data_IF_894552118551
#
_entry.id   IF_894552118551
#
_cell.length_a   1.000
_cell.length_b   1.000
_cell.length_c   1.000
_cell.angle_alpha   90.00
_cell.angle_beta   90.00
_cell.angle_gamma   90.00
#
_symmetry.space_group_name_H-M   'P 1'
#
loop_
_entity.id
_entity.type
_entity.pdbx_description
1 polymer ?
#
# COMPACT_ATOMS: atom_id res chain seq x y z
N UNK A 1 42.00 13.74 52.38
CA UNK A 1 40.96 14.49 51.59
C UNK A 1 40.01 13.16 51.00
N UNK A 2 38.31 12.74 51.05
CA UNK A 2 38.04 11.88 50.25
C UNK A 2 37.63 11.78 49.23
N UNK A 3 38.17 11.51 47.89
CA UNK A 3 37.12 11.26 46.91
C UNK A 3 36.40 9.59 46.65
N UNK A 4 35.12 9.30 47.05
CA UNK A 4 34.62 8.25 46.75
C UNK A 4 34.32 8.21 45.96
N UNK A 5 33.82 6.86 44.92
CA UNK A 5 33.35 6.55 43.42
C UNK A 5 31.96 6.37 43.66
N UNK A 6 31.24 5.54 42.34
CA UNK A 6 29.83 5.83 42.15
C UNK A 6 29.06 6.77 41.50
N UNK A 7 28.89 6.71 40.36
CA UNK A 7 27.49 6.48 39.46
C UNK A 7 27.91 6.65 37.76
N UNK A 8 27.93 5.66 37.48
CA UNK A 8 27.46 6.01 35.65
C UNK A 8 26.73 4.78 35.58
N UNK A 9 25.36 4.81 36.03
CA UNK A 9 23.94 3.96 35.76
C UNK A 9 23.35 4.38 34.81
N UNK A 10 22.89 3.76 33.65
CA UNK A 10 21.72 3.38 32.77
C UNK A 10 21.58 4.59 32.57
N UNK A 11 21.60 4.24 30.74
CA UNK A 11 20.80 5.08 30.11
C UNK A 11 20.56 4.24 29.01
N UNK A 12 19.89 2.86 29.17
CA UNK A 12 19.27 2.43 27.95
C UNK A 12 17.75 2.29 28.14
N UNK A 13 17.16 3.31 27.69
CA UNK A 13 16.00 3.73 27.62
C UNK A 13 15.17 2.86 27.47
N UNK A 14 14.55 2.48 28.10
CA UNK A 14 13.06 1.43 28.30
C UNK A 14 12.13 1.93 27.24
N UNK A 15 12.39 1.31 26.00
CA UNK A 15 10.91 0.91 25.14
C UNK A 15 10.42 -0.16 25.52
N UNK A 16 10.05 -0.52 25.78
CA UNK A 16 9.24 -2.09 26.50
C UNK A 16 8.10 -1.60 26.53
N UNK A 17 6.97 -1.31 25.80
CA UNK A 17 5.73 -1.16 25.68
C UNK A 17 4.94 -0.56 24.81
N UNK A 18 4.99 -1.35 24.06
CA UNK A 18 3.86 -1.80 23.03
C UNK A 18 3.63 -2.55 21.60
N UNK A 19 4.25 -4.03 22.41
CA UNK A 19 3.17 -5.03 21.96
C UNK A 19 2.33 -5.47 22.13
N UNK A 20 0.92 -5.03 21.09
CA UNK A 20 -0.70 -5.08 21.09
C UNK A 20 0.22 -6.75 20.76
N UNK A 21 -0.79 -7.64 21.16
CA UNK A 21 -0.76 -8.69 20.92
C UNK A 21 -1.54 -9.31 19.46
N UNK A 22 -0.90 -9.23 18.54
CA UNK A 22 -1.54 -9.67 17.28
C UNK A 22 -2.30 -11.01 17.46
N UNK A 23 -3.13 -11.51 17.94
CA UNK A 23 -3.99 -12.57 17.80
C UNK A 23 -3.19 -13.09 16.23
N UNK A 24 -2.44 -14.20 16.57
CA UNK A 24 -1.97 -14.76 15.41
C UNK A 24 -3.42 -16.05 14.95
N UNK A 25 -4.66 -15.57 14.56
CA UNK A 25 -5.71 -16.51 14.26
C UNK A 25 -5.13 -17.71 12.95
N UNK A 26 -4.36 -18.74 13.06
CA UNK A 26 -3.73 -19.76 12.54
C UNK A 26 -4.85 -20.17 12.02
N UNK A 27 -5.51 -19.94 10.67
CA UNK A 27 -6.61 -20.73 9.90
C UNK A 27 -5.23 -21.74 9.24
N UNK A 28 -4.76 -23.14 10.02
CA UNK A 28 -3.87 -23.95 8.94
C UNK A 28 -4.12 -24.37 7.69
N UNK A 29 -3.64 -23.51 6.68
CA UNK A 29 -3.94 -23.79 5.75
C UNK A 29 -3.28 -24.78 4.66
N UNK A 30 -2.21 -25.27 4.86
CA UNK A 30 -1.21 -26.25 4.86
C UNK A 30 -0.44 -26.65 5.78
N UNK A 31 0.60 -28.04 5.70
CA UNK A 31 0.88 -28.71 6.48
C UNK A 31 2.14 -28.74 7.00
N UNK A 32 3.22 -28.30 5.47
CA UNK A 32 4.55 -28.01 5.47
C UNK A 32 4.59 -27.10 4.55
N UNK A 33 6.24 -26.76 4.42
CA UNK A 33 6.81 -25.64 3.40
C UNK A 33 6.77 -26.33 1.85
N UNK A 34 6.83 -27.55 2.09
CA UNK A 34 6.76 -27.86 0.53
C UNK A 34 5.58 -27.86 -0.14
N UNK A 35 4.12 -28.74 0.53
CA UNK A 35 3.09 -28.45 0.43
C UNK A 35 2.65 -27.45 -0.17
N UNK A 36 2.79 -26.22 0.79
CA UNK A 36 2.92 -24.42 0.72
C UNK A 36 3.18 -24.84 -0.58
N UNK A 37 4.68 -24.33 -1.33
CA UNK A 37 5.31 -24.27 -2.68
C UNK A 37 4.27 -24.51 -3.64
N UNK A 38 3.98 -26.12 -3.42
CA UNK A 38 3.70 -26.83 -4.58
C UNK A 38 2.18 -25.98 -4.79
N UNK A 39 1.16 -25.72 -3.50
CA UNK A 39 -0.24 -25.19 -4.09
C UNK A 39 -0.27 -23.73 -4.48
N UNK A 40 0.92 -22.66 -3.88
CA UNK A 40 0.99 -21.74 -4.45
C UNK A 40 1.54 -21.85 -6.07
N UNK A 41 2.60 -22.44 -6.30
CA UNK A 41 2.49 -22.77 -7.65
C UNK A 41 1.31 -23.44 -8.44
N UNK A 42 0.36 -24.37 -8.09
CA UNK A 42 -0.72 -24.48 -8.70
C UNK A 42 -1.60 -23.78 -8.69
N UNK A 43 -1.57 -22.70 -7.79
CA UNK A 43 -2.70 -21.88 -7.88
C UNK A 43 -2.00 -20.09 -9.17
N UNK A 44 -0.91 -20.64 -8.59
CA UNK A 44 -0.08 -19.28 -9.93
C UNK A 44 -0.55 -19.60 -11.37
N UNK A 45 -0.36 -21.12 -11.88
CA UNK A 45 -0.86 -21.77 -13.20
C UNK A 45 -2.39 -21.43 -13.15
N UNK A 46 -2.82 -21.71 -12.19
CA UNK A 46 -4.71 -22.15 -12.50
C UNK A 46 -4.98 -20.60 -12.97
N UNK A 47 -4.32 -19.23 -12.52
CA UNK A 47 -5.08 -18.35 -12.07
C UNK A 47 -4.54 -18.10 -13.38
N UNK A 48 -2.95 -17.89 -14.44
CA UNK A 48 -2.34 -17.50 -15.48
C UNK A 48 -3.43 -18.41 -16.95
N UNK A 49 -4.03 -19.65 -16.45
CA UNK A 49 -4.97 -20.50 -17.39
C UNK A 49 -6.28 -19.63 -17.71
N UNK A 50 -7.18 -19.61 -16.15
CA UNK A 50 -7.99 -18.81 -16.08
C UNK A 50 -8.05 -17.39 -16.75
N UNK A 51 -6.67 -16.29 -17.08
CA UNK A 51 -6.48 -15.01 -17.61
C UNK A 51 -6.77 -15.38 -19.37
N UNK A 52 -6.53 -16.52 -19.31
CA UNK A 52 -6.32 -16.75 -21.34
C UNK A 52 -7.87 -17.52 -21.37
N UNK A 53 -8.76 -17.65 -20.65
CA UNK A 53 -10.00 -17.77 -21.01
C UNK A 53 -11.33 -16.78 -20.92
N UNK A 54 -11.97 -17.25 -21.77
CA UNK A 54 -13.14 -16.12 -22.27
C UNK A 54 -13.75 -15.37 -20.78
N UNK A 55 -13.82 -14.45 -21.05
CA UNK A 55 -14.29 -13.05 -20.12
C UNK A 55 -16.01 -13.49 -19.70
N UNK A 56 -16.06 -14.14 -19.01
CA UNK A 56 -17.37 -14.82 -18.24
C UNK A 56 -17.20 -14.20 -17.02
N UNK A 57 -18.43 -13.99 -16.29
CA UNK A 57 -18.67 -13.82 -15.09
C UNK A 57 -18.04 -15.06 -13.72
N UNK A 58 -18.03 -16.05 -14.08
CA UNK A 58 -17.32 -17.64 -13.78
C UNK A 58 -16.25 -17.17 -13.79
N UNK A 59 -15.76 -16.85 -14.84
CA UNK A 59 -14.55 -17.34 -14.92
C UNK A 59 -13.54 -16.38 -14.16
N UNK A 60 -14.31 -14.49 -13.68
CA UNK A 60 -13.57 -13.95 -13.47
C UNK A 60 -14.25 -14.02 -11.62
N UNK A 61 -15.41 -14.80 -11.36
CA UNK A 61 -15.12 -15.39 -10.04
C UNK A 61 -14.09 -16.29 -9.88
N UNK A 62 -14.27 -16.93 -10.42
CA UNK A 62 -12.82 -18.19 -10.92
C UNK A 62 -11.44 -17.51 -10.01
N UNK A 63 -11.44 -16.59 -11.11
CA UNK A 63 -9.77 -15.65 -10.92
C UNK A 63 -9.68 -15.34 -9.48
N UNK A 64 -10.82 -14.89 -8.80
CA UNK A 64 -10.60 -13.77 -7.44
C UNK A 64 -10.64 -15.26 -6.30
N UNK A 65 -11.10 -16.39 -6.79
CA UNK A 65 -11.38 -17.45 -5.68
C UNK A 65 -9.83 -18.08 -6.00
N UNK A 66 -9.33 -18.53 -6.89
CA UNK A 66 -7.74 -18.53 -7.11
C UNK A 66 -6.53 -17.85 -6.35
N UNK A 67 -7.16 -16.79 -6.67
CA UNK A 67 -6.18 -15.07 -5.71
C UNK A 67 -6.36 -14.86 -4.94
N UNK A 68 -7.60 -15.27 -3.82
CA UNK A 68 -7.47 -15.15 -2.37
C UNK A 68 -7.36 -16.32 -2.11
N UNK A 69 -6.93 -17.34 -2.85
CA UNK A 69 -6.53 -19.03 -2.00
C UNK A 69 -4.90 -18.53 -2.18
N UNK A 70 -4.25 -18.04 -3.16
CA UNK A 70 -2.69 -17.70 -3.42
C UNK A 70 -2.21 -17.06 -2.47
N UNK A 71 -2.71 -15.78 -2.34
CA UNK A 71 -2.80 -14.67 -1.17
C UNK A 71 -2.82 -15.56 0.47
N UNK A 72 -3.46 -16.03 0.65
CA UNK A 72 -4.17 -16.40 1.83
C UNK A 72 -2.93 -17.76 2.23
N UNK A 73 -2.61 -18.58 1.15
CA UNK A 73 -1.65 -19.59 1.57
C UNK A 73 0.07 -18.62 1.83
N UNK A 74 0.50 -17.29 0.91
CA UNK A 74 1.13 -16.38 1.08
C UNK A 74 1.27 -15.77 2.52
N UNK A 75 0.21 -16.03 3.19
CA UNK A 75 0.45 -15.16 4.31
C UNK A 75 0.50 -16.00 5.49
N UNK A 76 -0.09 -16.89 5.32
CA UNK A 76 0.35 -18.22 6.18
C UNK A 76 2.02 -18.28 6.58
N UNK A 77 2.58 -18.56 5.08
CA UNK A 77 3.84 -19.04 4.83
C UNK A 77 4.80 -18.00 5.45
N UNK A 78 4.25 -16.37 5.10
CA UNK A 78 5.12 -15.06 5.88
C UNK A 78 4.77 -15.60 7.13
N UNK A 79 3.94 -16.29 8.35
CA UNK A 79 3.58 -16.03 9.47
C UNK A 79 4.63 -17.36 10.30
N UNK A 80 4.18 -18.78 9.12
CA UNK A 80 5.30 -19.25 9.90
C UNK A 80 7.15 -19.09 9.79
N UNK A 81 7.43 -18.42 8.57
CA UNK A 81 8.83 -17.45 8.50
C UNK A 81 9.05 -16.72 9.80
N UNK A 82 8.21 -15.92 10.42
CA UNK A 82 8.00 -14.57 11.01
C UNK A 82 8.39 -15.72 12.79
N UNK A 83 7.57 -16.48 12.83
CA UNK A 83 7.60 -17.52 13.69
C UNK A 83 9.05 -17.99 14.08
N UNK A 84 9.51 -18.77 13.18
CA UNK A 84 10.87 -19.26 13.00
C UNK A 84 12.06 -18.79 13.37
N UNK A 85 11.63 -17.15 12.70
CA UNK A 85 12.95 -16.10 12.48
C UNK A 85 12.60 -15.38 14.11
N UNK A 86 11.82 -15.14 15.04
CA UNK A 86 11.51 -15.15 16.35
C UNK A 86 12.12 -16.10 16.71
N UNK A 87 11.85 -17.48 16.90
CA UNK A 87 12.93 -18.35 18.08
C UNK A 87 14.24 -18.49 17.77
N UNK A 88 14.72 -18.14 16.74
CA UNK A 88 16.10 -17.75 16.12
C UNK A 88 16.72 -16.86 16.51
N UNK A 89 15.55 -15.77 16.76
CA UNK A 89 16.38 -14.63 17.05
C UNK A 89 16.37 -14.66 18.51
N UNK A 90 15.44 -15.01 19.57
CA UNK A 90 15.70 -15.61 21.09
C UNK A 90 17.07 -16.00 21.32
N UNK A 91 17.25 -17.45 20.83
CA UNK A 91 18.11 -18.08 20.73
C UNK A 91 19.43 -17.19 20.57
N UNK A 92 19.91 -16.65 19.92
CA UNK A 92 20.58 -15.58 19.31
C UNK A 92 20.92 -14.79 20.48
N UNK A 93 19.85 -13.99 20.91
CA UNK A 93 20.07 -12.97 22.09
C UNK A 93 20.55 -13.70 23.59
N UNK A 94 19.85 -15.23 23.48
CA UNK A 94 20.26 -16.07 24.69
C UNK A 94 21.57 -16.29 24.91
N UNK A 95 22.35 -16.64 23.40
CA UNK A 95 23.58 -16.79 22.78
C UNK A 95 24.43 -15.69 23.31
N UNK A 96 24.09 -14.23 23.17
CA UNK A 96 24.83 -13.16 22.81
C UNK A 96 24.93 -13.31 24.03
N UNK A 97 23.59 -12.77 25.08
CA UNK A 97 24.05 -13.06 26.75
C UNK A 97 24.80 -13.56 27.70
N UNK A 98 24.90 -15.10 27.05
CA UNK A 98 26.17 -15.84 27.65
C UNK A 98 27.34 -15.54 27.23
N UNK A 99 27.64 -15.15 25.92
CA UNK A 99 28.71 -14.60 25.53
C UNK A 99 29.67 -13.37 26.01
N UNK A 100 28.37 -12.36 26.30
CA UNK A 100 28.94 -11.20 26.38
C UNK A 100 29.19 -11.30 28.18
N UNK A 101 28.88 -12.14 28.77
CA UNK A 101 29.20 -12.59 30.53
C UNK A 101 30.49 -12.93 30.44
N UNK A 102 30.77 -13.62 28.97
CA UNK A 102 31.88 -14.98 29.33
C UNK A 102 32.97 -13.77 29.01
N UNK A 103 33.14 -13.09 27.79
CA UNK A 103 33.78 -11.94 27.74
C UNK A 103 34.35 -10.69 28.49
N UNK A 104 32.86 -10.53 29.52
CA UNK A 104 33.47 -9.30 30.70
C UNK A 104 34.48 -9.96 31.53
N UNK A 105 33.50 -11.18 31.73
CA UNK A 105 34.55 -12.08 33.08
C UNK A 105 35.99 -11.96 32.73
N UNK A 106 36.42 -12.88 31.29
CA UNK A 106 37.84 -12.70 30.80
C UNK A 106 38.51 -11.28 30.28
N UNK A 107 37.85 -10.06 30.12
CA UNK A 107 38.37 -9.27 30.14
C UNK A 107 38.69 -8.56 31.45
N UNK A 108 37.95 -8.27 32.75
CA UNK A 108 38.10 -8.09 33.89
C UNK A 108 39.70 -8.98 34.13
N UNK A 109 39.97 -10.59 33.95
CA UNK A 109 40.78 -11.28 34.83
C UNK A 109 41.88 -10.75 33.74
N UNK A 110 42.32 -10.89 32.36
CA UNK A 110 42.98 -10.05 31.68
C UNK A 110 43.53 -8.75 31.85
N UNK A 111 42.64 -7.66 32.38
CA UNK A 111 43.12 -6.67 33.21
C UNK A 111 43.52 -6.54 34.14
N UNK A 112 43.13 -7.30 35.21
CA UNK A 112 43.76 -7.66 36.11
C UNK A 112 45.57 -8.37 36.17
N UNK A 113 45.18 -9.29 35.25
CA UNK A 113 46.67 -9.65 35.24
C UNK A 113 47.86 -8.98 34.33
N UNK A 114 47.42 -7.42 33.26
CA UNK A 114 48.03 -6.34 33.17
C UNK A 114 48.77 -5.96 34.01
N UNK A 115 47.52 -5.50 35.21
CA UNK A 115 47.79 -4.59 36.27
C UNK A 115 49.08 -5.23 37.13
N UNK A 116 49.30 -6.67 37.24
CA UNK A 116 50.38 -7.13 37.93
C UNK A 116 51.73 -6.92 36.90
N UNK A 117 52.74 -5.77 37.12
CA UNK A 117 53.73 -4.97 36.52
C UNK A 117 54.60 -5.77 35.80
N UNK A 118 54.22 -6.43 34.19
CA UNK A 118 55.70 -7.15 33.47
C UNK A 118 55.20 -8.70 33.77
N UNK A 119 53.91 -8.92 32.30
CA UNK A 119 53.52 -10.15 31.89
C UNK A 119 55.68 -10.96 31.07
N UNK A 120 56.78 -10.14 31.30
CA UNK A 120 57.60 -10.69 30.79
C UNK A 120 58.07 -10.66 32.37
N UNK A 121 57.74 -10.62 34.11
CA UNK A 121 57.79 -11.32 35.14
C UNK A 121 57.33 -12.65 35.78
N UNK A 122 56.61 -12.31 34.52
CA UNK A 122 55.73 -14.17 34.83
C UNK A 122 56.83 -15.18 34.09
N UNK A 123 57.13 -14.48 32.88
CA UNK A 123 58.32 -15.31 31.87
C UNK A 123 59.64 -15.86 32.84
N UNK A 124 59.82 -14.57 33.05
CA UNK A 124 60.86 -14.20 33.87
C UNK A 124 61.37 -15.02 35.55
N UNK A 125 60.12 -15.56 35.64
CA UNK A 125 60.05 -16.27 37.13
C UNK A 125 59.78 -17.84 36.92
N UNK A 126 60.05 -18.12 35.34
CA UNK A 126 60.05 -19.31 35.02
C UNK A 126 61.35 -19.97 35.62
N UNK A 127 61.25 -21.45 36.04
CA UNK A 127 61.83 -22.23 37.03
C UNK A 127 63.19 -22.50 36.36
N UNK A 128 62.95 -23.12 34.44
CA UNK A 128 63.85 -23.34 33.53
C UNK A 128 63.51 -22.83 32.34
N UNK A 129 64.13 -22.93 31.43
CA UNK A 129 63.47 -22.40 30.07
C UNK A 129 62.54 -23.17 29.27
N UNK A 130 61.74 -24.52 29.70
CA UNK A 130 61.09 -25.43 29.41
C UNK A 130 59.44 -24.56 29.88
N UNK A 131 59.74 -24.52 31.13
CA UNK A 131 58.76 -23.62 31.75
C UNK A 131 58.56 -22.07 31.06
N UNK A 132 59.60 -21.59 31.13
CA UNK A 132 59.03 -20.03 30.27
C UNK A 132 58.65 -20.16 28.96
N UNK A 133 59.37 -21.21 28.09
CA UNK A 133 58.73 -21.35 26.68
C UNK A 133 56.73 -22.12 27.02
N UNK A 134 56.77 -22.54 27.91
CA UNK A 134 55.25 -23.09 27.95
C UNK A 134 54.14 -21.88 28.40
N UNK A 135 54.93 -20.71 29.62
CA UNK A 135 54.18 -19.75 29.79
C UNK A 135 54.05 -19.14 28.63
N UNK A 136 54.91 -18.37 28.01
CA UNK A 136 54.80 -17.79 26.65
C UNK A 136 54.01 -18.49 25.97
N UNK A 137 53.64 -19.71 25.80
CA UNK A 137 52.59 -20.44 24.81
C UNK A 137 51.42 -20.88 25.07
N UNK A 138 50.94 -20.28 26.20
CA UNK A 138 49.81 -20.38 27.42
C UNK A 138 49.28 -18.98 27.12
N UNK A 139 50.18 -17.54 27.03
CA UNK A 139 49.64 -16.56 27.65
C UNK A 139 49.23 -16.43 25.76
N UNK A 140 49.67 -16.78 25.10
CA UNK A 140 49.89 -16.66 23.73
C UNK A 140 48.20 -17.40 23.08
N UNK A 141 47.94 -18.34 23.42
CA UNK A 141 46.56 -19.36 23.81
C UNK A 141 45.64 -18.51 23.87
N UNK A 142 45.51 -18.00 25.29
CA UNK A 142 44.94 -17.15 26.16
C UNK A 142 44.31 -16.33 25.06
N UNK A 143 45.03 -15.19 24.36
CA UNK A 143 44.86 -13.82 23.65
C UNK A 143 44.67 -14.70 22.69
N UNK A 144 44.50 -15.65 21.66
CA UNK A 144 44.41 -15.74 20.92
C UNK A 144 42.72 -16.24 21.11
N UNK A 145 42.23 -16.88 22.11
CA UNK A 145 40.78 -17.45 22.32
C UNK A 145 40.31 -16.20 22.52
N UNK A 146 40.92 -14.85 23.30
CA UNK A 146 40.07 -13.72 23.45
C UNK A 146 39.76 -13.25 22.02
N UNK A 147 40.53 -13.08 21.46
CA UNK A 147 40.18 -12.69 20.17
C UNK A 147 39.30 -13.58 19.27
N UNK A 148 39.38 -14.83 19.44
CA UNK A 148 38.11 -15.87 18.86
C UNK A 148 36.88 -15.42 19.25
N UNK A 149 36.85 -15.34 20.80
CA UNK A 149 35.50 -14.84 21.40
C UNK A 149 34.99 -13.50 21.19
N UNK A 150 36.05 -12.42 20.77
CA UNK A 150 35.44 -11.19 20.55
C UNK A 150 34.83 -11.15 18.78
N UNK A 151 35.51 -11.72 18.06
CA UNK A 151 34.91 -12.50 16.85
C UNK A 151 33.81 -12.79 16.96
N UNK A 152 33.17 -13.93 17.69
CA UNK A 152 32.23 -14.73 18.14
C UNK A 152 31.12 -13.75 18.36
N UNK A 153 31.16 -12.98 19.36
CA UNK A 153 30.46 -11.78 19.75
C UNK A 153 30.24 -10.81 18.98
N UNK A 154 31.11 -10.39 18.44
CA UNK A 154 30.98 -9.60 16.83
C UNK A 154 29.60 -10.18 15.85
N UNK A 155 30.20 -11.21 15.71
CA UNK A 155 29.50 -12.01 14.14
C UNK A 155 28.23 -12.06 14.63
N UNK A 156 27.80 -12.81 16.00
CA UNK A 156 26.47 -12.97 16.69
C UNK A 156 25.76 -11.97 17.24
N UNK A 157 26.55 -10.74 16.97
CA UNK A 157 25.42 -9.20 17.30
C UNK A 157 25.24 -8.79 16.14
N UNK A 158 25.54 -8.84 15.18
CA UNK A 158 25.72 -8.71 13.57
C UNK A 158 24.62 -9.13 13.24
N UNK A 159 24.81 -10.65 13.39
CA UNK A 159 23.88 -12.04 13.26
C UNK A 159 22.44 -11.58 13.73
N UNK A 160 22.11 -11.01 14.65
CA UNK A 160 21.11 -10.94 15.77
C UNK A 160 20.66 -9.69 15.08
N UNK A 161 21.04 -8.34 14.55
CA UNK A 161 20.77 -7.26 13.99
C UNK A 161 19.97 -7.39 12.21
N UNK A 162 20.48 -8.06 11.83
CA UNK A 162 20.23 -8.89 10.39
C UNK A 162 18.72 -9.75 10.37
N UNK A 163 18.86 -10.18 11.55
CA UNK A 163 17.73 -11.13 11.75
C UNK A 163 16.35 -10.42 12.36
N UNK A 164 16.55 -9.22 13.01
CA UNK A 164 15.74 -8.65 13.47
C UNK A 164 15.33 -7.42 12.79
N UNK A 165 15.92 -7.23 11.16
CA UNK A 165 15.71 -6.12 10.11
C UNK A 165 14.92 -7.27 9.25
N UNK A 166 15.13 -8.52 8.88
CA UNK A 166 13.99 -9.66 8.33
C UNK A 166 12.87 -9.89 9.00
N UNK A 167 13.02 -9.48 10.00
CA UNK A 167 11.57 -9.68 11.04
C UNK A 167 10.32 -8.66 10.97
N UNK A 168 11.36 -7.34 10.83
CA UNK A 168 10.51 -6.25 10.39
C UNK A 168 10.12 -6.04 9.39
N UNK A 169 10.98 -6.51 8.08
CA UNK A 169 10.57 -6.85 6.63
C UNK A 169 9.34 -7.67 6.59
N UNK A 170 9.72 -8.82 7.33
CA UNK A 170 8.29 -9.77 7.11
C UNK A 170 7.11 -9.38 7.63
N UNK A 171 6.55 -8.24 8.79
CA UNK A 171 6.12 -7.71 8.75
C UNK A 171 5.06 -6.64 8.44
N UNK A 172 5.76 -5.89 7.50
CA UNK A 172 5.33 -5.04 6.85
C UNK A 172 4.97 -5.93 4.99
N UNK A 173 5.85 -6.89 4.74
CA UNK A 173 4.85 -7.35 3.62
C UNK A 173 3.82 -8.33 4.43
N UNK A 174 3.29 -8.81 5.38
CA UNK A 174 2.46 -9.45 5.91
C UNK A 174 1.46 -8.36 5.90
N UNK A 175 1.34 -7.42 6.95
CA UNK A 175 0.68 -6.61 6.73
C UNK A 175 -0.04 -5.84 5.26
N UNK A 176 0.68 -5.60 4.15
CA UNK A 176 0.56 -5.67 2.68
C UNK A 176 0.01 -6.53 2.40
N UNK A 177 0.05 -7.96 2.35
CA UNK A 177 -0.32 -9.09 2.07
C UNK A 177 -2.31 -9.31 2.54
N UNK A 178 -2.00 -8.82 3.93
CA UNK A 178 -3.32 -8.89 4.70
C UNK A 178 -4.55 -7.75 3.97
N UNK A 179 -3.78 -6.45 3.61
CA UNK A 179 -4.52 -5.59 2.98
C UNK A 179 -4.89 -5.62 1.49
N UNK A 180 -3.96 -6.53 0.60
CA UNK A 180 -4.22 -7.16 -0.56
C UNK A 180 -5.65 -8.38 -0.54
N UNK A 181 -5.21 -9.02 0.13
CA UNK A 181 -6.29 -10.20 0.72
C UNK A 181 -8.01 -9.23 0.84
N UNK A 182 -7.74 -8.62 1.56
CA UNK A 182 -9.01 -7.77 1.90
C UNK A 182 -9.83 -6.93 0.85
N UNK A 183 -8.93 -6.49 -0.30
CA UNK A 183 -9.18 -5.85 -1.22
C UNK A 183 -9.84 -6.77 -2.39
N UNK A 184 -9.16 -8.12 -2.67
CA UNK A 184 -9.55 -9.03 -3.29
C UNK A 184 -11.04 -9.65 -2.83
N UNK A 185 -11.36 -9.65 -1.66
CA UNK A 185 -12.59 -10.40 -1.45
C UNK A 185 -13.45 -9.16 -1.56
N UNK A 186 -12.96 -8.11 -0.87
CA UNK A 186 -14.22 -6.70 -1.58
C UNK A 186 -14.73 -6.55 -2.87
N UNK A 187 -13.24 -6.80 -4.03
CA UNK A 187 -13.95 -6.77 -5.42
C UNK A 187 -14.39 -7.70 -6.10
N UNK A 188 -13.97 -9.37 -5.26
CA UNK A 188 -15.17 -10.36 -5.63
C UNK A 188 -16.74 -9.96 -5.25
N UNK A 189 -16.75 -9.40 -3.83
CA UNK A 189 -18.09 -9.39 -3.20
C UNK A 189 -19.16 -8.14 -4.45
N UNK A 190 -18.08 -7.00 -4.63
CA UNK A 190 -19.13 -5.75 -5.62
C UNK A 190 -19.45 -6.40 -6.54
N UNK A 191 -18.18 -7.54 -7.38
CA UNK A 191 -18.95 -8.19 -8.69
C UNK A 191 -19.89 -8.98 -8.64
N UNK A 192 -19.91 -9.44 -7.29
CA UNK A 192 -21.01 -10.24 -6.89
C UNK A 192 -22.15 -9.59 -6.71
N UNK A 193 -22.24 -8.45 -5.98
CA UNK A 193 -23.50 -7.26 -5.77
C UNK A 193 -23.84 -6.86 -7.39
N UNK A 194 -22.81 -6.80 -7.93
CA UNK A 194 -23.50 -6.00 -9.49
C UNK A 194 -24.05 -6.88 -10.00
N UNK A 195 -23.40 -8.10 -10.34
CA UNK A 195 -24.00 -9.07 -11.40
C UNK A 195 -25.10 -9.98 -10.78
N UNK A 196 -25.17 -10.14 -9.40
CA UNK A 196 -26.36 -10.85 -8.98
C UNK A 196 -26.08 -12.14 -8.99
N UNK A 197 -24.97 -12.45 -9.31
CA UNK A 197 -24.56 -13.94 -10.33
C UNK A 197 -25.50 -14.29 -11.20
N UNK A 198 -25.44 -13.05 -12.64
CA UNK A 198 -26.26 -13.31 -13.82
C UNK A 198 -25.73 -13.01 -14.69
N UNK A 199 -25.16 -13.62 -15.35
CA UNK A 199 -24.05 -13.48 -16.29
C UNK A 199 -24.42 -12.69 -17.81
N UNK A 200 -25.70 -12.38 -17.90
CA UNK A 200 -26.27 -11.12 -19.15
C UNK A 200 -26.22 -10.00 -18.52
N UNK A 201 -26.22 -9.69 -16.85
CA UNK A 201 -25.91 -8.65 -16.20
C UNK A 201 -24.34 -8.32 -16.10
N UNK A 202 -23.50 -9.35 -16.07
CA UNK A 202 -22.02 -9.53 -16.22
C UNK A 202 -21.92 -8.76 -17.61
N UNK A 203 -22.42 -9.31 -18.63
CA UNK A 203 -22.00 -8.77 -20.16
C UNK A 203 -22.59 -7.60 -20.45
N UNK A 204 -23.93 -6.94 -19.89
CA UNK A 204 -24.09 -6.00 -19.90
C UNK A 204 -23.15 -5.10 -19.62
N UNK A 205 -22.28 -5.06 -18.34
CA UNK A 205 -21.31 -4.17 -17.82
C UNK A 205 -20.67 -4.21 -18.83
N UNK A 206 -19.94 -5.26 -18.83
CA UNK A 206 -18.49 -5.31 -19.68
C UNK A 206 -18.56 -4.48 -21.02
N UNK A 207 -19.81 -4.78 -21.56
CA UNK A 207 -20.65 -4.01 -22.73
C UNK A 207 -21.10 -2.07 -22.45
N UNK A 208 -21.01 -1.81 -21.28
CA UNK A 208 -21.41 -0.41 -21.02
C UNK A 208 -19.80 0.20 -20.57
N UNK A 209 -18.90 -0.91 -20.14
CA UNK A 209 -17.47 -0.68 -19.74
C UNK A 209 -16.88 0.07 -21.43
N UNK A 210 -17.33 -1.39 -22.55
CA UNK A 210 -16.32 -1.11 -23.71
C UNK A 210 -17.11 0.16 -24.10
N UNK A 211 -18.29 0.55 -24.22
CA UNK A 211 -19.00 1.86 -25.03
C UNK A 211 -17.95 3.05 -24.32
N UNK A 212 -18.18 3.17 -23.17
CA UNK A 212 -17.63 4.47 -22.40
C UNK A 212 -16.01 4.49 -22.78
N UNK A 213 -15.63 3.27 -22.59
CA UNK A 213 -14.08 3.44 -23.24
C UNK A 213 -13.82 3.67 -24.46
N UNK A 214 -14.64 3.65 -25.45
CA UNK A 214 -14.54 3.90 -26.99
C UNK A 214 -15.09 5.77 -27.07
N UNK A 215 -15.99 5.81 -25.99
CA UNK A 215 -16.30 7.01 -25.65
C UNK A 215 -15.19 8.36 -25.30
N UNK A 216 -14.54 7.73 -24.53
CA UNK A 216 -13.64 8.19 -23.78
C UNK A 216 -12.33 8.71 -24.93
N UNK A 217 -11.60 7.62 -25.10
CA UNK A 217 -10.93 7.66 -26.17
C UNK A 217 -11.23 8.72 -27.40
N UNK A 218 -12.69 8.25 -27.85
CA UNK A 218 -12.63 8.90 -29.14
C UNK A 218 -12.65 10.53 -27.98
N UNK A 219 -12.97 11.58 -27.35
CA UNK A 219 -13.02 12.70 -26.34
C UNK A 219 -11.77 12.69 -26.41
N UNK A 220 -10.89 12.28 -25.64
CA UNK A 220 -9.41 12.59 -25.53
C UNK A 220 -8.45 12.58 -26.63
N UNK A 221 -9.00 12.14 -27.92
CA UNK A 221 -8.52 11.78 -28.88
C UNK A 221 -8.69 13.69 -30.32
N UNK A 222 -10.21 13.62 -30.08
CA UNK A 222 -10.60 15.03 -30.28
C UNK A 222 -10.04 16.34 -29.97
N UNK A 223 -9.77 16.05 -28.29
CA UNK A 223 -8.64 17.01 -27.59
C UNK A 223 -7.46 17.03 -27.82
N UNK A 224 -7.00 16.37 -28.85
CA UNK A 224 -5.53 16.23 -28.97
C UNK A 224 -4.72 15.28 -28.19
N UNK A 225 -5.31 14.37 -27.29
CA UNK A 225 -4.28 13.55 -26.56
C UNK A 225 -4.52 14.04 -24.87
N UNK A 226 -4.34 12.87 -24.36
CA UNK A 226 -4.40 13.07 -22.67
C UNK A 226 -3.13 13.44 -22.24
N UNK A 227 -2.03 14.38 -22.92
CA UNK A 227 -1.00 15.05 -22.12
C UNK A 227 -1.02 15.16 -20.80
N UNK A 228 -0.06 15.22 -19.69
CA UNK A 228 0.38 15.38 -18.38
C UNK A 228 0.00 16.63 -18.63
N UNK A 229 0.03 17.37 -17.10
CA UNK A 229 -0.50 18.44 -16.76
C UNK A 229 0.60 18.77 -15.45
N UNK A 230 0.86 19.69 -14.97
CA UNK A 230 1.52 19.81 -13.76
C UNK A 230 0.37 21.37 -12.84
N UNK A 231 0.36 20.88 -11.41
CA UNK A 231 -0.15 22.01 -10.93
C UNK A 231 -1.41 22.82 -11.48
N UNK A 232 -2.54 21.72 -11.60
CA UNK A 232 -4.01 21.89 -11.83
C UNK A 232 -4.39 22.20 -10.65
N UNK A 233 -4.22 21.51 -9.55
CA UNK A 233 -5.04 21.70 -8.45
C UNK A 233 -5.16 22.72 -7.91
N UNK A 234 -6.57 23.16 -7.55
CA UNK A 234 -6.82 24.62 -7.02
C UNK A 234 -8.16 24.26 -5.72
N UNK A 235 -7.40 24.73 -4.84
CA UNK A 235 -8.46 24.55 -3.84
C UNK A 235 -8.84 25.89 -2.86
N UNK A 236 -10.16 26.38 -2.71
CA UNK A 236 -10.77 27.46 -2.02
C UNK A 236 -11.80 26.91 -1.53
N UNK A 237 -12.76 28.11 -0.67
CA UNK A 237 -13.60 28.01 0.25
C UNK A 237 -14.90 26.46 -0.11
N UNK A 238 -15.37 26.50 -1.85
CA UNK A 238 -15.98 25.96 -1.63
C UNK A 238 -15.57 23.97 -2.22
N UNK A 239 -14.14 23.86 -1.85
CA UNK A 239 -13.52 22.97 -2.31
C UNK A 239 -12.62 22.99 -3.09
N UNK A 240 -11.96 21.67 -3.41
CA UNK A 240 -10.53 21.43 -4.26
C UNK A 240 -10.96 21.33 -5.70
N UNK A 241 -10.69 21.79 -7.23
CA UNK A 241 -10.55 21.19 -8.17
C UNK A 241 -9.13 20.53 -8.48
N UNK A 242 -9.97 19.28 -9.51
CA UNK A 242 -8.53 18.10 -9.37
C UNK A 242 -9.04 18.15 -11.45
N UNK A 243 -7.93 17.74 -11.98
CA UNK A 243 -7.59 17.82 -13.22
C UNK A 243 -7.51 16.31 -13.23
N UNK A 244 -7.79 15.51 -14.09
CA UNK A 244 -7.67 14.04 -14.26
C UNK A 244 -6.21 13.64 -15.24
N UNK A 245 -5.20 14.51 -15.64
CA UNK A 245 -4.34 14.52 -16.36
C UNK A 245 -3.17 15.43 -15.73
N UNK A 246 -3.34 15.94 -14.00
CA UNK A 246 -2.26 16.19 -13.55
C UNK A 246 -1.49 15.03 -12.95
N UNK A 247 0.01 15.71 -13.19
CA UNK A 247 1.00 14.87 -12.72
C UNK A 247 0.93 14.18 -11.12
N UNK A 248 0.47 14.71 -10.48
CA UNK A 248 -0.06 13.62 -8.93
C UNK A 248 -0.38 12.23 -9.17
N UNK A 249 -1.19 12.25 -10.19
CA UNK A 249 -2.23 11.21 -10.57
C UNK A 249 -2.28 10.38 -12.16
N UNK A 250 -2.33 11.45 -13.60
CA UNK A 250 -2.49 11.28 -14.39
C UNK A 250 -2.00 9.95 -15.47
N UNK A 251 -0.52 9.80 -14.21
CA UNK A 251 0.00 8.18 -14.75
C UNK A 251 -0.70 6.70 -14.59
N UNK A 252 -1.56 7.42 -13.12
CA UNK A 252 -1.76 6.12 -11.96
C UNK A 252 -3.10 5.10 -13.32
N UNK A 253 -3.08 4.07 -13.18
CA UNK A 253 -3.59 3.17 -13.78
C UNK A 253 -4.53 3.18 -12.89
N UNK A 254 -5.80 2.47 -13.47
CA UNK A 254 -7.16 2.76 -13.17
C UNK A 254 -8.27 1.37 -12.81
N UNK A 255 -7.59 0.74 -11.53
CA UNK A 255 -8.96 -0.91 -10.77
C UNK A 255 -8.20 -1.88 -11.21
N UNK A 256 -6.54 -1.52 -11.62
CA UNK A 256 -5.84 -2.63 -12.33
C UNK A 256 -6.33 -2.63 -14.03
N UNK A 257 -6.79 -1.70 -14.47
CA UNK A 257 -7.35 -1.54 -16.10
C UNK A 257 -6.02 -1.42 -16.72
N UNK A 258 -5.38 -1.00 -18.13
CA UNK A 258 -4.75 -0.69 -18.56
C UNK A 258 -4.57 1.04 -19.08
N UNK A 259 -5.96 1.05 -18.46
CA UNK A 259 -6.31 2.58 -18.69
C UNK A 259 -5.78 3.46 -17.40
N UNK A 260 -4.95 4.88 -17.77
CA UNK A 260 -4.87 5.88 -17.05
C UNK A 260 -5.86 7.04 -16.69
N UNK A 261 -5.59 7.30 -15.38
CA UNK A 261 -6.18 8.81 -14.85
C UNK A 261 -6.37 9.66 -15.80
N UNK A 262 -5.76 10.00 -16.83
CA UNK A 262 -5.47 11.36 -17.31
C UNK A 262 -6.28 11.23 -18.69
N UNK A 263 -6.47 9.43 -19.56
CA UNK A 263 -7.11 9.02 -20.44
C UNK A 263 -9.02 8.87 -20.16
N UNK A 264 -8.88 8.41 -19.30
CA UNK A 264 -10.35 7.68 -18.70
C UNK A 264 -10.98 8.28 -16.94
N UNK A 265 -10.21 9.04 -16.63
CA UNK A 265 -10.40 9.34 -15.24
C UNK A 265 -10.91 11.02 -14.99
N UNK A 266 -12.30 10.86 -15.68
CA UNK A 266 -13.14 12.08 -16.10
C UNK A 266 -14.14 11.88 -14.78
N UNK A 267 -14.85 11.09 -14.44
CA UNK A 267 -15.96 10.56 -13.92
C UNK A 267 -15.45 10.27 -12.40
N UNK A 268 -14.07 9.52 -12.23
CA UNK A 268 -13.41 9.88 -11.10
C UNK A 268 -12.91 11.00 -10.47
N UNK A 269 -12.42 11.67 -11.26
CA UNK A 269 -12.00 13.13 -10.69
C UNK A 269 -13.31 13.98 -10.70
N UNK A 270 -14.08 13.90 -10.91
CA UNK A 270 -15.52 14.72 -10.90
C UNK A 270 -16.02 13.79 -9.38
N UNK A 271 -15.90 12.24 -9.20
CA UNK A 271 -16.68 12.16 -7.87
C UNK A 271 -15.68 12.55 -6.69
N UNK A 272 -14.54 13.16 -6.94
CA UNK A 272 -13.10 13.22 -6.17
C UNK A 272 -13.37 15.34 -5.49
N UNK A 273 -13.80 15.64 -6.74
CA UNK A 273 -14.09 16.75 -6.54
C UNK A 273 -15.60 17.40 -5.75
N UNK A 274 -16.77 16.43 -5.92
CA UNK A 274 -17.60 16.80 -5.20
C UNK A 274 -17.31 15.92 -3.78
N UNK A 275 -16.41 15.24 -3.34
CA UNK A 275 -16.37 14.59 -2.41
C UNK A 275 -15.52 15.92 -1.26
N UNK A 276 -14.84 16.58 -2.20
CA UNK A 276 -13.92 17.43 -1.17
C UNK A 276 -15.00 18.85 -1.22
N UNK A 277 -15.61 18.92 -2.25
CA UNK A 277 -17.04 20.12 -1.55
C UNK A 277 -18.07 19.50 -0.84
N UNK A 278 -17.73 17.97 -0.21
CA UNK A 278 -18.55 17.84 1.07
C UNK A 278 -17.64 17.67 1.89
N UNK A 279 -16.39 18.11 2.16
CA UNK A 279 -15.60 18.28 3.02
C UNK A 279 -15.11 17.02 3.55
N UNK A 280 -15.39 16.07 2.48
CA UNK A 280 -14.38 14.31 2.10
C UNK A 280 -13.19 14.48 1.98
N UNK A 281 -12.17 13.89 1.97
CA UNK A 281 -10.81 13.71 1.87
C UNK A 281 -10.50 12.51 1.16
N UNK A 282 -10.74 12.70 -0.43
CA UNK A 282 -11.53 11.30 -1.56
C UNK A 282 -10.30 12.08 -2.56
N UNK A 283 -9.45 11.63 -3.23
CA UNK A 283 -8.38 12.34 -4.20
C UNK A 283 -8.71 11.45 -4.82
N UNK A 284 -8.63 12.09 -6.69
CA UNK A 284 -8.86 10.90 -7.70
C UNK A 284 -7.37 10.10 -7.64
N UNK A 285 -6.53 9.71 -6.94
CA UNK A 285 -6.01 8.56 -6.75
C UNK A 285 -6.59 7.87 -5.73
N UNK A 286 -7.11 7.96 -5.03
CA UNK A 286 -7.61 6.94 -3.61
C UNK A 286 -8.39 6.16 -4.45
N UNK A 287 -9.70 6.56 -5.22
CA UNK A 287 -10.15 5.86 -6.18
C UNK A 287 -9.56 4.90 -7.14
N UNK A 288 -8.60 5.72 -7.74
CA UNK A 288 -7.71 5.04 -8.73
C UNK A 288 -6.74 3.82 -8.65
N UNK A 289 -6.43 3.65 -7.88
CA UNK A 289 -5.81 2.40 -7.04
C UNK A 289 -7.12 1.22 -6.10
N UNK A 290 -8.40 1.38 -6.04
CA UNK A 290 -9.00 0.65 -5.17
C UNK A 290 -9.60 -0.04 -6.42
N UNK A 291 -8.97 -1.12 -6.70
CA UNK A 291 -9.50 -2.21 -7.90
C UNK A 291 -11.38 -2.64 -7.26
N UNK A 292 -11.46 -3.05 -6.42
CA UNK A 292 -13.08 -3.14 -5.98
C UNK A 292 -13.60 -1.84 -6.33
N UNK A 293 -13.64 -0.61 -6.49
CA UNK A 293 -14.08 -0.10 -6.94
C UNK A 293 -14.70 0.12 -8.84
N UNK A 294 -13.93 -0.41 -8.93
CA UNK A 294 -14.45 -1.08 -10.74
C UNK A 294 -14.24 -2.36 -11.16
N UNK A 295 -15.28 -2.28 -12.24
CA UNK A 295 -15.79 -3.72 -12.76
C UNK A 295 -14.17 -4.19 -13.35
N UNK A 296 -13.72 -5.23 -13.07
CA UNK A 296 -12.90 -6.10 -12.77
C UNK A 296 -12.01 -6.05 -14.66
N UNK A 297 -10.67 -5.43 -14.83
CA UNK A 297 -9.96 -4.86 -15.97
C UNK A 297 -10.77 -3.90 -16.87
N UNK A 298 -11.77 -3.09 -16.35
CA UNK A 298 -12.09 -2.06 -17.32
C UNK A 298 -11.92 -0.93 -16.81
N UNK A 299 -11.56 -0.68 -15.95
CA UNK A 299 -11.61 0.34 -15.74
C UNK A 299 -12.91 1.81 -15.18
N UNK A 300 -13.89 0.78 -15.67
CA UNK A 300 -15.63 1.19 -15.12
C UNK A 300 -16.15 1.23 -13.97
N UNK A 301 -16.51 2.34 -13.55
CA UNK A 301 -16.52 2.53 -12.02
C UNK A 301 -18.05 1.92 -11.73
N UNK A 302 -18.50 1.33 -10.75
CA UNK A 302 -19.25 0.45 -9.95
C UNK A 302 -20.34 1.97 -9.44
N UNK A 303 -21.61 1.72 -9.19
CA UNK A 303 -22.63 3.10 -9.16
C UNK A 303 -21.82 3.06 -7.13
N UNK A 304 -21.34 2.11 -6.66
CA UNK A 304 -21.04 2.15 -5.10
C UNK A 304 -19.85 1.10 -4.98
N UNK A 305 -19.26 2.22 -4.12
CA UNK A 305 -17.72 1.45 -3.48
C UNK A 305 -17.14 2.31 -2.49
N UNK A 306 -16.09 1.85 -1.88
CA UNK A 306 -15.42 2.54 -0.23
C UNK A 306 -13.97 3.30 -1.06
N UNK A 307 -13.72 4.33 -0.63
CA UNK A 307 -12.96 5.01 -1.14
C UNK A 307 -12.22 5.50 0.21
N UNK A 308 -11.00 5.65 0.66
CA UNK A 308 -10.35 6.20 1.96
C UNK A 308 -11.55 5.85 3.04
N UNK A 309 -12.04 4.51 3.23
CA UNK A 309 -13.07 4.20 4.56
C UNK A 309 -14.36 4.99 4.34
N UNK A 310 -14.74 5.83 3.19
CA UNK A 310 -15.88 6.23 2.61
C UNK A 310 -16.75 5.64 1.78
N UNK A 311 -17.95 5.98 2.20
CA UNK A 311 -18.79 4.74 1.21
C UNK A 311 -19.39 5.78 0.23
N UNK A 312 -18.80 5.48 -0.90
CA UNK A 312 -19.37 6.47 -2.07
C UNK A 312 -20.86 6.00 -2.80
N UNK A 313 -21.64 6.42 -3.27
CA UNK A 313 -22.77 6.31 -4.04
C UNK A 313 -23.15 7.08 -5.35
N UNK A 314 -22.92 6.77 -6.36
CA UNK A 314 -23.18 7.35 -7.80
C UNK A 314 -24.52 6.56 -8.45
N UNK A 315 -25.43 7.41 -8.32
CA UNK A 315 -26.95 7.02 -9.28
C UNK A 315 -27.12 7.88 -10.82
N UNK A 316 -27.34 7.67 -11.58
CA UNK A 316 -27.91 8.10 -12.69
C UNK A 316 -29.04 9.06 -12.67
N UNK A 317 -29.33 10.10 -13.01
CA UNK A 317 -30.45 10.98 -12.83
C UNK A 317 -31.02 11.62 -14.43
N UNK A 318 -31.93 12.45 -14.46
CA UNK A 318 -32.79 12.86 -15.68
C UNK A 318 -31.90 14.49 -15.82
N UNK A 319 -31.30 14.53 -16.93
CA UNK A 319 -30.57 16.06 -16.45
C UNK A 319 -32.00 17.10 -16.36
N UNK A 320 -33.30 16.94 -16.82
CA UNK A 320 -34.34 17.69 -16.13
C UNK A 320 -34.23 17.79 -14.39
N UNK A 321 -33.23 16.67 -13.60
CA UNK A 321 -33.09 17.45 -12.38
C UNK A 321 -32.31 18.76 -11.63
N UNK A 322 -31.61 19.08 -12.89
CA UNK A 322 -30.38 20.21 -13.02
C UNK A 322 -30.71 21.05 -11.99
N UNK A 323 -31.63 21.78 -12.74
CA UNK A 323 -32.15 22.82 -11.56
C UNK A 323 -32.45 22.88 -10.49
N UNK A 324 -33.89 22.24 -10.39
CA UNK A 324 -33.81 21.60 -8.93
C UNK A 324 -32.57 21.04 -7.72
N UNK A 325 -31.46 20.42 -8.15
CA UNK A 325 -30.38 20.16 -7.55
C UNK A 325 -29.20 21.42 -7.47
N UNK A 326 -29.54 22.08 -8.36
CA UNK A 326 -28.42 23.29 -8.31
C UNK A 326 -29.12 24.20 -7.14
N UNK A 327 -30.16 24.61 -6.98
CA UNK A 327 -31.58 25.48 -6.77
C UNK A 327 -31.37 24.74 -4.93
N UNK A 328 -30.88 23.69 -4.65
CA UNK A 328 -30.74 23.23 -3.66
C UNK A 328 -29.32 23.41 -2.86
N UNK A 329 -28.13 23.75 -3.66
CA UNK A 329 -27.02 24.26 -2.95
C UNK A 329 -26.35 22.55 -3.49
N UNK A 330 -26.96 21.79 -4.25
CA UNK A 330 -26.07 20.34 -4.14
C UNK A 330 -25.48 20.51 -5.96
N UNK A 331 -24.36 20.20 -6.26
CA UNK A 331 -23.40 20.53 -7.01
C UNK A 331 -23.83 18.83 -7.96
N UNK A 332 -23.81 18.49 -9.30
CA UNK A 332 -23.87 17.49 -9.92
C UNK A 332 -22.79 17.33 -10.88
N UNK A 333 -22.67 16.11 -10.95
CA UNK A 333 -21.82 15.42 -12.39
C UNK A 333 -22.41 15.56 -13.67
N UNK A 334 -22.59 16.20 -14.64
CA UNK A 334 -23.37 16.08 -16.09
C UNK A 334 -22.23 15.27 -16.91
N UNK A 335 -23.06 14.52 -17.37
CA UNK A 335 -22.64 13.60 -18.76
C UNK A 335 -22.98 14.23 -19.92
N UNK A 336 -22.04 14.40 -20.69
CA UNK A 336 -21.83 14.76 -22.17
C UNK A 336 -21.93 14.01 -23.45
N UNK A 337 -22.68 14.53 -24.39
CA UNK A 337 -22.80 13.39 -25.27
C UNK A 337 -23.84 12.29 -25.29
N UNK A 338 -23.82 11.29 -26.69
CA UNK A 338 -24.48 10.44 -26.30
C UNK A 338 -23.54 9.30 -26.42
N UNK A 339 -22.93 8.90 -24.88
CA UNK A 339 -22.15 8.11 -24.19
C UNK A 339 -21.56 8.00 -22.49
N UNK A 340 -22.58 8.68 -21.74
CA UNK A 340 -21.59 10.05 -21.74
C UNK A 340 -20.47 9.72 -22.32
N UNK A 341 -19.23 10.66 -23.01
CA UNK A 341 -18.31 10.69 -23.59
C UNK A 341 -17.57 11.91 -22.46
N UNK A 342 -17.49 12.13 -21.82
CA UNK A 342 -17.04 12.93 -20.59
C UNK A 342 -17.85 13.41 -19.66
N UNK A 343 -17.60 13.48 -18.53
CA UNK A 343 -17.74 13.81 -17.35
C UNK A 343 -17.26 15.31 -17.30
N UNK A 344 -18.05 16.18 -16.07
CA UNK A 344 -18.10 17.62 -15.98
C UNK A 344 -18.44 18.09 -14.71
N UNK A 345 -18.36 18.74 -13.46
CA UNK A 345 -19.44 19.09 -12.68
C UNK A 345 -19.67 20.13 -12.88
N UNK A 346 -21.22 19.93 -12.81
CA UNK A 346 -21.43 21.51 -12.74
C UNK A 346 -21.96 22.00 -11.01
N UNK A 347 -21.16 23.30 -10.90
CA UNK A 347 -21.74 23.29 -9.41
C UNK A 347 -22.92 24.54 -8.81
N UNK A 348 -23.41 25.42 -10.11
CA UNK A 348 -24.26 26.23 -9.83
C UNK A 348 -24.77 26.58 -10.55
N UNK A 349 -25.81 27.71 -10.63
CA UNK A 349 -26.54 28.44 -12.09
C UNK A 349 -26.22 30.08 -11.17
N UNK A 350 -25.50 30.97 -12.53
CA UNK A 350 -25.25 32.30 -12.03
C UNK A 350 -25.89 33.15 -12.99
N UNK A 351 -27.60 33.42 -12.57
CA UNK A 351 -27.93 33.97 -13.47
C UNK A 351 -28.64 32.57 -14.74
N UNK A 352 -28.40 32.74 -15.86
CA UNK A 352 -28.82 32.19 -16.95
C UNK A 352 -27.61 31.03 -16.89
N UNK A 353 -26.41 31.28 -16.29
CA UNK A 353 -25.28 30.86 -16.75
C UNK A 353 -24.95 29.36 -16.00
N UNK A 354 -24.95 28.36 -16.51
CA UNK A 354 -24.17 26.95 -15.76
C UNK A 354 -22.75 27.11 -15.60
N UNK A 355 -21.85 27.30 -14.25
CA UNK A 355 -20.65 27.73 -13.69
C UNK A 355 -20.30 25.83 -13.59
N UNK A 356 -19.44 25.15 -14.61
CA UNK A 356 -18.49 24.31 -14.65
C UNK A 356 -17.13 24.09 -13.91
N UNK A 357 -16.55 23.06 -13.45
CA UNK A 357 -15.36 22.42 -13.45
C UNK A 357 -15.05 21.09 -14.21
N UNK A 358 -13.99 21.64 -15.17
CA UNK A 358 -14.20 20.73 -16.05
C UNK A 358 -12.52 19.57 -15.74
N UNK A 359 -12.66 18.25 -15.93
CA UNK A 359 -11.95 17.53 -15.07
C UNK A 359 -10.61 16.95 -16.07
N UNK A 360 -10.49 17.56 -17.20
CA UNK A 360 -9.82 16.99 -18.68
C UNK A 360 -8.85 18.46 -18.68
N UNK A 361 -9.80 19.73 -18.94
CA UNK A 361 -9.17 21.06 -19.81
C UNK A 361 -7.97 21.61 -18.90
N UNK A 362 -7.22 22.21 -19.72
CA UNK A 362 -6.07 22.62 -18.87
C UNK A 362 -6.97 23.99 -18.44
N UNK A 363 -6.61 24.07 -16.89
CA UNK A 363 -7.48 24.93 -16.17
C UNK A 363 -8.84 25.15 -15.96
N UNK A 364 -9.73 24.03 -16.06
CA UNK A 364 -10.62 23.43 -16.66
C UNK A 364 -12.00 24.18 -15.83
N UNK A 365 -11.00 25.07 -14.65
CA UNK A 365 -11.84 25.38 -13.44
C UNK A 365 -11.68 27.31 -13.45
N UNK A 366 -11.03 27.47 -14.17
CA UNK A 366 -10.37 28.87 -13.98
C UNK A 366 -9.19 29.02 -13.48
N UNK A 367 -8.34 30.13 -13.78
CA UNK A 367 -7.28 30.22 -12.95
C UNK A 367 -7.45 30.03 -11.46
N UNK A 368 -8.14 30.25 -10.99
CA UNK A 368 -8.68 30.48 -9.23
C UNK A 368 -8.97 29.41 -8.74
N UNK A 369 -9.58 28.40 -9.83
CA UNK A 369 -10.80 27.05 -9.46
C UNK A 369 -12.29 27.50 -9.51
N UNK A 370 -12.70 28.90 -9.79
CA UNK A 370 -13.95 29.29 -8.90
C UNK A 370 -15.09 28.51 -10.15
N UNK A 371 -14.46 27.85 -11.29
CA UNK A 371 -15.64 27.41 -12.04
C UNK A 371 -15.24 28.16 -13.35
N UNK A 372 -16.01 28.09 -14.26
CA UNK A 372 -16.69 28.41 -15.74
C UNK A 372 -17.92 28.67 -16.56
N UNK A 373 -18.52 28.99 -16.56
CA UNK A 373 -19.80 29.10 -17.58
C UNK A 373 -19.36 27.98 -18.59
N UNK A 374 -20.28 27.03 -18.78
CA UNK A 374 -20.35 25.48 -19.58
C UNK A 374 -20.00 26.07 -21.11
N UNK A 375 -21.01 27.51 -21.20
CA UNK A 375 -21.18 28.10 -22.47
C UNK A 375 -19.57 28.23 -23.10
N UNK A 376 -18.56 28.17 -22.44
CA UNK A 376 -17.04 28.75 -23.16
C UNK A 376 -16.35 27.40 -24.16
N UNK A 377 -17.33 26.22 -23.37
CA UNK A 377 -16.70 25.22 -24.09
C UNK A 377 -17.40 24.16 -24.62
N UNK A 378 -19.16 24.06 -23.86
CA UNK A 378 -20.26 23.32 -24.27
C UNK A 378 -21.33 23.74 -24.45
N UNK A 379 -22.35 23.08 -25.06
CA UNK A 379 -23.49 23.83 -24.73
C UNK A 379 -24.57 23.13 -24.24
N UNK A 380 -25.19 23.89 -23.87
CA UNK A 380 -26.56 22.88 -22.61
C UNK A 380 -26.92 21.40 -23.20
N UNK A 381 -27.65 21.60 -24.46
CA UNK A 381 -28.06 20.73 -25.33
C UNK A 381 -27.10 19.38 -25.34
N UNK A 382 -25.81 19.70 -24.55
CA UNK A 382 -24.56 18.69 -25.06
C UNK A 382 -25.02 17.62 -23.39
N UNK A 383 -25.34 18.24 -22.67
CA UNK A 383 -25.81 17.39 -21.75
C UNK A 383 -27.27 16.58 -21.90
N UNK A 384 -26.45 15.08 -21.49
CA UNK A 384 -27.66 14.18 -21.85
C UNK A 384 -27.68 13.34 -20.34
N UNK A 385 -27.63 13.15 -19.41
CA UNK A 385 -27.50 12.53 -18.67
C UNK A 385 -26.88 13.38 -17.17
N UNK A 386 -27.11 13.32 -15.54
CA UNK A 386 -26.58 13.18 -14.36
C UNK A 386 -25.52 12.06 -14.18
N UNK A 387 -25.39 12.37 -12.63
CA UNK A 387 -25.11 11.83 -11.81
C UNK A 387 -25.13 12.59 -10.53
N UNK A 388 -25.73 11.95 -9.45
CA UNK A 388 -25.87 12.36 -7.86
C UNK A 388 -25.07 11.36 -7.17
N UNK A 389 -23.68 12.47 -6.19
CA UNK A 389 -22.99 11.70 -6.02
C UNK A 389 -23.56 11.55 -4.10
N UNK A 390 -23.39 10.62 -3.66
CA UNK A 390 -23.73 10.30 -1.59
C UNK A 390 -22.23 9.65 -1.21
N UNK A 391 -22.60 10.51 -0.33
CA UNK A 391 -21.13 10.35 0.74
C UNK A 391 -21.56 9.55 2.11
N UNK A 392 -21.61 8.58 2.33
CA UNK A 392 -21.88 7.58 3.94
C UNK A 392 -20.63 7.52 4.56
#
# INVERSE_FOLDING_TARGET
MKINGKKIFFFISTSILFLGSVVFVRAQTCSNPEECNNLIQQYTDQISKLQGQANTLKNQIAQFDAQIKLTTLKIAQTQDKIVLLGGRIDQLGDSLTSLTIAFSSRAVETYKLSRFENNFALILSASDMTDAVSRLHYLQKIQEEDRNLLEKLQTAQTTYQGEKTDQEALQKQLKAQQASLNAQKTAKNNLLSATRNDESRYQSLLSQAKAQLAAFQNFVSRQGGASILSNQTKCNDWGCYYNQRDSQWGNIGMGGSPYTMANYGCLVTSVSMLASHYGKNIKPNDIAVSSDAFVPGTGYLYHSFSANGISVSVSSASKSLLDSELAAGRPVIAGLYSGPDHFIVITRKDGDKYIMRDPFLENGAGSDGAGRPLTDEYNFSDITSLRLVSFN
#
